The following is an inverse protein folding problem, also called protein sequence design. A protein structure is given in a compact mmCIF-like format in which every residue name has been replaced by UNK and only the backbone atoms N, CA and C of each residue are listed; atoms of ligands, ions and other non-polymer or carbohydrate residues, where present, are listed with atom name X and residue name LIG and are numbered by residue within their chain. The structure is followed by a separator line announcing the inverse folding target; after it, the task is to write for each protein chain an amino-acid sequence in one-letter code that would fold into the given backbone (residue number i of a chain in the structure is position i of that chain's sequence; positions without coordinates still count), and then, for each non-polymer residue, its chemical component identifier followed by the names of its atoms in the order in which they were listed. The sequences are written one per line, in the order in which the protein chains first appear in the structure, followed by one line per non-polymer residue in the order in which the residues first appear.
data_IF_649235621886
#
_entry.id   IF_649235621886
#
_cell.length_a   1.000
_cell.length_b   1.000
_cell.length_c   1.000
_cell.angle_alpha   90.00
_cell.angle_beta   90.00
_cell.angle_gamma   90.00
#
_symmetry.space_group_name_H-M   'P 1'
#
loop_
_entity.id
_entity.type
_entity.pdbx_description
1 polymer ?
#
# COMPACT_ATOMS: atom_id res chain seq x y z
N UNK A 1 9.48 10.59 9.78
CA UNK A 1 7.79 10.11 9.11
C UNK A 1 8.16 9.34 7.75
N UNK A 2 7.59 8.20 6.91
CA UNK A 2 7.66 7.42 6.07
C UNK A 2 6.52 7.63 5.27
N UNK A 3 6.20 7.44 4.02
CA UNK A 3 5.23 7.67 3.00
C UNK A 3 4.41 6.33 3.57
N UNK A 4 4.83 5.43 3.29
CA UNK A 4 4.51 4.07 3.93
C UNK A 4 4.82 3.24 4.24
N UNK A 5 4.65 1.89 5.11
CA UNK A 5 5.56 1.02 6.12
C UNK A 5 4.77 -0.36 4.76
N UNK A 6 5.74 -1.58 5.17
CA UNK A 6 4.64 -2.80 4.28
C UNK A 6 4.13 -2.84 5.38
N UNK A 7 2.84 -3.88 5.11
CA UNK A 7 1.89 -4.41 5.82
C UNK A 7 1.99 -6.12 6.20
N UNK A 8 3.41 -6.27 6.13
CA UNK A 8 4.05 -7.71 6.84
C UNK A 8 3.93 -7.30 8.02
N UNK A 9 4.69 -6.23 8.44
CA UNK A 9 4.92 -5.94 9.95
C UNK A 9 4.87 -4.66 10.12
N UNK A 10 3.34 -4.48 11.37
CA UNK A 10 2.92 -2.68 11.03
C UNK A 10 2.44 -3.38 12.59
N UNK A 11 1.96 -2.14 13.64
CA UNK A 11 1.53 -2.07 14.91
C UNK A 11 0.75 -0.45 14.35
N UNK A 12 -0.77 -0.49 14.65
CA UNK A 12 -1.37 0.41 14.36
C UNK A 12 -2.49 0.28 15.74
N UNK A 13 -2.59 1.89 16.08
CA UNK A 13 -3.46 2.43 17.04
C UNK A 13 -4.80 2.03 17.26
N UNK A 14 -5.18 1.80 17.78
CA UNK A 14 -6.97 1.39 17.48
C UNK A 14 -7.99 2.54 17.21
N UNK A 15 -7.73 3.86 17.79
CA UNK A 15 -8.54 4.72 16.99
C UNK A 15 -7.93 5.13 15.60
N UNK A 16 -6.88 4.87 15.11
CA UNK A 16 -6.44 5.25 13.78
C UNK A 16 -7.53 4.40 13.04
N UNK A 17 -7.64 2.92 13.58
CA UNK A 17 -8.45 2.10 12.72
C UNK A 17 -10.11 1.94 12.72
N UNK A 18 -10.95 2.86 14.30
CA UNK A 18 -11.71 3.51 13.81
C UNK A 18 -12.41 4.45 13.52
N UNK A 19 -11.26 5.88 13.05
CA UNK A 19 -11.14 6.35 12.10
C UNK A 19 -11.09 6.06 10.90
N UNK A 20 -10.23 5.09 10.09
CA UNK A 20 -9.46 5.55 8.63
C UNK A 20 -10.19 4.11 8.19
N UNK A 21 -10.63 3.02 9.16
CA UNK A 21 -10.86 1.91 8.78
C UNK A 21 -9.85 0.89 8.56
N UNK A 22 -10.07 -0.67 8.53
CA UNK A 22 -9.21 -1.45 8.10
C UNK A 22 -8.48 -1.10 6.55
N UNK A 23 -7.79 -2.17 6.31
CA UNK A 23 -7.40 -2.31 4.45
C UNK A 23 -8.57 -2.58 4.33
N UNK A 24 -8.43 -1.99 2.41
CA UNK A 24 -9.53 -1.83 1.84
C UNK A 24 -9.62 -2.95 0.63
N UNK A 25 -10.88 -3.46 1.26
CA UNK A 25 -10.89 -5.13 0.47
C UNK A 25 -11.22 -4.61 -0.71
N UNK A 26 -10.82 -3.92 -1.77
CA UNK A 26 -10.80 -4.05 -2.72
C UNK A 26 -9.82 -4.43 -3.00
N UNK A 27 -8.73 -4.52 -2.52
CA UNK A 27 -7.55 -5.39 -2.93
C UNK A 27 -7.18 -6.13 -2.49
N UNK A 28 -6.85 -7.61 -3.39
CA UNK A 28 -6.13 -8.59 -2.79
C UNK A 28 -5.07 -8.78 -2.90
N UNK A 29 -3.62 -8.38 -1.95
CA UNK A 29 -2.36 -8.50 -2.11
C UNK A 29 -1.69 -7.22 -3.36
N UNK A 30 -0.82 -6.80 -2.65
CA UNK A 30 -0.26 -5.48 -3.33
C UNK A 30 -0.99 -4.68 -3.30
N UNK A 31 -0.50 -3.61 -3.07
CA UNK A 31 -0.91 -1.81 -2.79
C UNK A 31 -1.88 -1.78 -1.15
N UNK A 32 -2.29 -3.03 -0.63
CA UNK A 32 -3.53 -2.70 0.45
C UNK A 32 -2.64 -1.59 1.48
N UNK A 33 -1.66 -1.77 1.78
CA UNK A 33 -0.69 -1.33 2.99
C UNK A 33 -0.37 0.27 2.57
N UNK A 34 0.06 0.47 1.47
CA UNK A 34 0.77 1.61 0.61
C UNK A 34 -0.77 2.52 0.69
N UNK A 35 -1.73 1.96 0.39
CA UNK A 35 -3.04 2.79 0.10
C UNK A 35 -4.06 3.33 1.88
N UNK A 36 -3.41 2.20 2.88
CA UNK A 36 -3.75 2.14 4.03
C UNK A 36 -3.00 3.47 4.75
N UNK A 37 -1.84 3.84 4.31
CA UNK A 37 -0.78 4.87 4.89
C UNK A 37 -1.05 6.12 4.41
N UNK A 38 -1.64 6.18 2.93
CA UNK A 38 -1.95 7.09 2.50
C UNK A 38 -3.41 7.70 2.83
N UNK A 39 -4.47 6.89 3.53
CA UNK A 39 -5.54 7.22 4.48
C UNK A 39 -5.23 7.69 5.78
N UNK A 40 -4.32 7.02 6.16
CA UNK A 40 -3.64 7.67 7.63
C UNK A 40 -3.36 9.02 7.24
N UNK A 41 -2.16 9.40 6.39
CA UNK A 41 -2.14 11.15 6.38
C UNK A 41 -2.94 11.69 6.25
N UNK A 42 -4.12 11.03 4.30
CA UNK A 42 -5.16 11.85 4.60
C UNK A 42 -6.22 12.31 6.14
N UNK A 43 -6.08 11.86 7.16
CA UNK A 43 -7.00 11.75 8.63
C UNK A 43 -5.62 12.49 9.08
N UNK A 44 -4.48 12.77 9.18
CA UNK A 44 -3.25 14.02 9.71
C UNK A 44 -2.65 12.77 10.44
N UNK A 45 -2.90 11.01 10.39
CA UNK A 45 -2.47 10.32 10.91
C UNK A 45 -0.98 10.52 10.27
N UNK A 46 0.49 10.24 10.95
CA UNK A 46 1.80 10.36 10.59
C UNK A 46 2.09 8.48 10.77
N UNK A 47 2.77 8.22 9.48
CA UNK A 47 3.48 6.91 9.37
C UNK A 47 4.77 7.10 9.86
N UNK A 48 5.40 5.82 10.79
CA UNK A 48 6.91 6.39 11.23
C UNK A 48 7.14 4.69 10.78
N UNK A 49 8.72 4.49 10.40
CA UNK A 49 9.52 3.54 10.53
C UNK A 49 10.28 3.53 11.79
N UNK A 50 10.27 2.41 12.50
CA UNK A 50 11.08 2.11 13.44
C UNK A 50 12.12 1.23 13.08
N UNK A 51 13.40 2.05 13.93
CA UNK A 51 14.85 0.60 12.91
C UNK A 51 15.17 0.07 13.75
N UNK A 52 14.89 0.40 15.61
CA UNK A 52 14.97 -0.72 16.43
C UNK A 52 14.18 -1.72 16.60
N UNK A 53 13.40 -1.81 15.42
CA UNK A 53 12.64 -3.24 15.62
C UNK A 53 12.94 -3.61 14.53
N UNK A 54 13.60 -5.34 14.37
CA UNK A 54 14.04 -5.80 12.71
C UNK A 54 12.60 -7.39 13.51
N UNK A 55 12.09 -7.49 12.16
CA UNK A 55 11.12 -7.88 11.82
C UNK A 55 11.65 -8.85 10.70
N UNK A 56 12.23 -10.19 9.85
CA UNK A 56 12.31 -10.78 8.88
C UNK A 56 11.13 -11.48 8.67
N UNK A 57 11.08 -10.69 7.31
CA UNK A 57 10.04 -11.62 6.14
C UNK A 57 10.28 -11.93 5.03
N UNK A 58 10.24 -13.43 5.20
CA UNK A 58 10.16 -14.41 4.25
C UNK A 58 9.83 -14.06 2.83
N UNK A 59 10.25 -13.01 2.18
CA UNK A 59 9.62 -12.18 0.48
C UNK A 59 9.07 -13.49 -0.04
N UNK A 60 8.06 -13.37 -1.04
CA UNK A 60 8.26 -13.91 -2.26
C UNK A 60 7.94 -13.08 -3.52
N UNK A 61 8.23 -13.16 -4.69
CA UNK A 61 8.08 -11.90 -5.70
C UNK A 61 7.49 -12.47 -6.54
N UNK A 62 6.07 -13.11 -5.89
CA UNK A 62 4.86 -13.99 -6.85
C UNK A 62 4.22 -13.09 -8.22
N UNK A 63 4.08 -11.93 -8.10
CA UNK A 63 4.15 -11.11 -9.10
C UNK A 63 4.72 -11.08 -10.39
N UNK A 64 6.16 -11.35 -10.11
CA UNK A 64 7.61 -11.22 -10.84
C UNK A 64 8.28 -12.24 -11.43
N UNK A 65 7.62 -13.55 -10.89
CA UNK A 65 8.12 -14.81 -11.61
C UNK A 65 7.96 -14.90 -12.88
N UNK A 66 7.35 -14.46 -13.71
CA UNK A 66 7.38 -14.78 -15.07
C UNK A 66 8.01 -13.47 -15.86
N UNK A 67 9.25 -13.33 -16.63
CA UNK A 67 9.65 -12.31 -17.41
C UNK A 67 8.75 -12.06 -18.25
N UNK A 68 9.14 -10.39 -18.95
CA UNK A 68 8.65 -9.76 -19.59
C UNK A 68 6.82 -9.36 -19.30
N UNK A 69 6.95 -7.78 -19.76
CA UNK A 69 5.26 -7.63 -19.37
C UNK A 69 4.27 -8.18 -19.97
N UNK A 70 4.51 -8.57 -21.23
CA UNK A 70 3.23 -9.49 -22.02
C UNK A 70 3.11 -10.25 -21.26
N UNK A 71 4.23 -11.37 -21.22
CA UNK A 71 4.41 -12.60 -20.65
C UNK A 71 3.48 -12.32 -19.43
N UNK A 72 4.22 -11.85 -18.31
CA UNK A 72 3.72 -11.27 -17.23
C UNK A 72 2.21 -11.25 -17.19
N UNK A 73 1.62 -10.67 -17.59
CA UNK A 73 0.09 -9.92 -18.00
C UNK A 73 -0.58 -11.22 -18.10
N UNK A 74 -0.04 -12.16 -18.96
CA UNK A 74 -1.08 -13.57 -19.53
C UNK A 74 -0.47 -14.86 -18.72
N UNK A 75 0.63 -14.74 -18.24
CA UNK A 75 0.91 -16.18 -17.33
C UNK A 75 0.71 -16.33 -16.08
N UNK A 76 0.54 -14.78 -15.23
CA UNK A 76 0.69 -14.66 -14.01
C UNK A 76 -0.47 -13.77 -13.40
N UNK A 77 -1.13 -14.50 -12.42
CA UNK A 77 -2.23 -14.32 -12.18
C UNK A 77 -2.12 -12.94 -10.79
N UNK A 78 -0.99 -13.45 -10.55
CA UNK A 78 -0.42 -11.97 -9.07
C UNK A 78 0.03 -10.85 -9.93
N UNK A 79 0.66 -11.07 -11.06
CA UNK A 79 1.00 -10.00 -11.90
C UNK A 79 -0.26 -9.10 -12.19
N UNK A 80 -1.36 -9.70 -12.93
CA UNK A 80 -2.46 -9.27 -13.23
C UNK A 80 -3.39 -8.49 -12.20
N UNK A 81 -3.40 -9.13 -10.77
CA UNK A 81 -3.52 -8.90 -9.66
C UNK A 81 -3.23 -7.44 -9.29
N UNK A 82 -1.45 -7.64 -9.12
CA UNK A 82 -1.19 -6.42 -9.09
C UNK A 82 -1.08 -5.47 -9.89
N UNK A 83 -1.10 -5.32 -10.98
CA UNK A 83 -1.42 -4.34 -11.67
C UNK A 83 -3.09 -3.92 -11.90
N UNK A 84 -4.25 -4.95 -11.47
CA UNK A 84 -5.36 -4.18 -11.33
C UNK A 84 -5.79 -3.49 -9.63
N UNK A 85 -4.45 -3.84 -8.57
CA UNK A 85 -4.09 -2.84 -7.56
C UNK A 85 -3.92 -1.29 -7.87
N UNK A 86 -3.32 -1.79 -8.59
CA UNK A 86 -2.60 -0.46 -8.83
C UNK A 86 -2.89 0.62 -9.63
N UNK A 87 -4.34 -0.09 -10.89
CA UNK A 87 -5.26 0.82 -11.35
C UNK A 87 -6.26 1.08 -10.10
N UNK A 88 -6.65 0.08 -9.38
CA UNK A 88 -7.37 1.14 -8.59
C UNK A 88 -6.81 2.32 -7.44
N UNK A 89 -5.42 2.08 -7.20
CA UNK A 89 -5.37 2.85 -6.48
C UNK A 89 -5.41 4.52 -7.08
N UNK A 90 -4.77 4.35 -8.32
CA UNK A 90 -4.54 5.62 -8.88
C UNK A 90 -6.26 6.59 -9.53
N UNK A 91 -7.28 4.77 -9.38
CA UNK A 91 -8.87 5.71 -9.77
C UNK A 91 -9.11 6.33 -8.74
N UNK A 92 -8.69 5.45 -7.31
CA UNK A 92 -8.97 6.10 -6.06
C UNK A 92 -8.53 7.40 -5.62
N UNK A 93 -7.63 7.32 -6.36
CA UNK A 93 -6.39 8.88 -5.62
C UNK A 93 -6.88 9.94 -6.74
N UNK A 94 -7.58 9.35 -7.74
CA UNK A 94 -7.10 10.65 -8.94
C UNK A 94 -7.91 11.66 -8.34
N UNK A 95 -6.82 13.09 -8.16
CA UNK A 95 -7.44 14.32 -8.00
C UNK A 95 -7.51 14.58 -6.30
N UNK A 96 -7.40 13.56 -5.59
CA UNK A 96 -7.97 13.39 -4.09
C UNK A 96 -6.83 13.68 -3.36
N UNK A 97 -5.67 14.62 -3.16
CA UNK A 97 -4.62 14.74 -1.98
C UNK A 97 -5.03 16.08 -1.17
N UNK A 98 -5.10 15.71 0.20
CA UNK A 98 -5.46 17.23 0.53
C UNK A 98 -4.16 17.05 1.88
N UNK A 99 -3.29 15.79 2.39
CA UNK A 99 -2.44 16.11 2.62
C UNK A 99 -0.82 15.79 1.93
N UNK A 100 -0.55 15.27 0.95
CA UNK A 100 0.67 15.60 -0.53
C UNK A 100 0.82 16.86 -0.99
N UNK A 101 -1.01 17.98 -1.05
CA UNK A 101 -0.70 19.16 -1.45
C UNK A 101 -0.26 20.42 -0.58
N UNK A 102 0.09 19.80 0.61
CA UNK A 102 0.07 20.11 2.16
C UNK A 102 1.88 20.40 1.99
N UNK A 103 1.90 19.82 1.78
CA UNK A 103 4.15 18.95 1.83
C UNK A 103 4.92 19.71 0.61
N UNK A 104 4.09 20.19 -0.42
CA UNK A 104 4.29 20.68 -1.55
C UNK A 104 5.18 22.42 -1.53
N UNK A 105 4.94 22.85 -0.78
CA UNK A 105 4.96 24.21 -0.21
C UNK A 105 5.67 24.31 0.50
#
# INVERSE_FOLDING_TARGET
PVDWVLGAAMVVRREVIEEVGMFDERYFMYIEDADWCREMWEAGWPVYYVPDIVIKHEHDRGSAKVPGIISALVKNKLARIHLYSWIKYLIKWRGNHKYYARRSK
#
